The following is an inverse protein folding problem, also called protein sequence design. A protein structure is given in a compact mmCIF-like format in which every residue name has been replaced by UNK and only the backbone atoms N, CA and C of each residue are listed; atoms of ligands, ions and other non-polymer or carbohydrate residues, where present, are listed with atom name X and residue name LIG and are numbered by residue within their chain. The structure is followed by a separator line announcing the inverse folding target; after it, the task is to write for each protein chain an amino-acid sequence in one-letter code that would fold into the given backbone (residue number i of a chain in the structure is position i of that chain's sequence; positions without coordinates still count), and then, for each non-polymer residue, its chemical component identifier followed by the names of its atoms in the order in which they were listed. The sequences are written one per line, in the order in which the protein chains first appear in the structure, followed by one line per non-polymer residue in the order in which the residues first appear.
data_IF_371840995774
#
_entry.id   IF_371840995774
#
_cell.length_a   1.000
_cell.length_b   1.000
_cell.length_c   1.000
_cell.angle_alpha   90.00
_cell.angle_beta   90.00
_cell.angle_gamma   90.00
#
_symmetry.space_group_name_H-M   'P 1'
#
loop_
_entity.id
_entity.type
_entity.pdbx_description
1 polymer ?
#
# COMPACT_ATOMS: atom_id res chain seq x y z
N UNK A 1 -8.92 -4.97 16.42
CA UNK A 1 -9.40 -4.63 14.93
C UNK A 1 -7.73 -3.92 14.46
N UNK A 2 -7.34 -4.08 13.46
CA UNK A 2 -6.10 -3.74 12.29
C UNK A 2 -5.99 -1.89 12.68
N UNK A 3 -4.72 -1.35 13.19
CA UNK A 3 -4.60 -0.45 13.38
C UNK A 3 -4.05 0.17 12.31
N UNK A 4 -4.03 0.90 11.53
CA UNK A 4 -2.75 0.88 10.28
C UNK A 4 -2.09 2.72 10.72
N UNK A 5 -0.92 2.92 10.40
CA UNK A 5 0.02 4.18 10.41
C UNK A 5 -1.06 5.09 9.40
N UNK A 6 -1.11 5.85 9.50
CA UNK A 6 -1.58 6.83 8.45
C UNK A 6 -1.26 7.08 7.23
N UNK A 7 0.23 6.89 6.88
CA UNK A 7 1.24 7.26 5.66
C UNK A 7 1.36 5.64 5.68
N UNK A 8 1.21 5.34 4.32
CA UNK A 8 1.43 4.27 3.81
C UNK A 8 2.18 4.07 2.38
N UNK A 9 3.67 4.31 2.85
CA UNK A 9 4.74 4.15 1.85
C UNK A 9 4.21 3.26 0.49
N UNK A 10 4.48 2.92 -0.88
CA UNK A 10 4.67 1.80 -2.05
C UNK A 10 5.91 2.51 -2.42
N UNK A 11 6.94 1.19 -2.15
CA UNK A 11 8.20 1.33 -2.82
C UNK A 11 7.83 0.71 -4.92
N UNK A 12 7.38 0.99 -5.12
CA UNK A 12 7.52 0.79 -7.14
C UNK A 12 8.45 0.39 -7.28
N UNK A 13 8.87 -0.34 -7.93
CA UNK A 13 10.49 -0.51 -8.26
C UNK A 13 10.37 -0.33 -10.02
N UNK A 14 9.20 0.39 -10.28
CA UNK A 14 9.58 0.85 -11.47
C UNK A 14 10.10 2.75 -11.52
N UNK A 15 9.81 2.95 -10.35
CA UNK A 15 10.08 4.14 -10.15
C UNK A 15 11.24 4.98 -9.31
N UNK A 16 11.98 3.50 -9.45
CA UNK A 16 14.22 3.67 -9.21
C UNK A 16 14.65 3.26 -10.34
N UNK A 17 15.85 4.09 -10.49
CA UNK A 17 17.20 3.43 -11.24
C UNK A 17 17.24 2.04 -11.12
N UNK A 18 17.21 1.45 -9.82
CA UNK A 18 18.00 0.73 -9.42
C UNK A 18 17.85 0.21 -8.08
N UNK A 19 17.58 -1.21 -7.63
CA UNK A 19 17.26 -1.49 -6.40
C UNK A 19 17.99 -0.87 -5.41
N UNK A 20 19.45 -0.70 -5.59
CA UNK A 20 20.25 0.16 -4.05
C UNK A 20 19.16 1.62 -3.86
N UNK A 21 19.31 1.96 -5.21
CA UNK A 21 18.17 3.44 -4.40
C UNK A 21 16.54 3.46 -4.25
N UNK A 22 16.20 2.52 -4.57
CA UNK A 22 14.85 2.01 -3.82
C UNK A 22 14.85 1.71 -1.98
N UNK A 23 16.36 0.47 -1.78
CA UNK A 23 16.68 0.22 -0.80
C UNK A 23 16.93 1.17 0.36
N UNK A 24 17.44 2.49 -0.23
CA UNK A 24 18.31 3.83 0.27
C UNK A 24 16.84 4.27 0.88
N UNK A 25 15.74 4.63 0.06
CA UNK A 25 14.72 5.23 0.02
C UNK A 25 13.59 4.54 0.80
N UNK A 26 13.94 2.95 1.10
CA UNK A 26 12.95 2.34 2.05
C UNK A 26 13.86 3.01 3.39
N UNK A 27 14.88 2.97 3.36
CA UNK A 27 15.62 3.40 4.99
C UNK A 27 15.55 4.21 5.83
N UNK A 28 15.67 5.42 4.30
CA UNK A 28 15.06 7.11 4.32
C UNK A 28 14.01 7.11 5.24
N UNK A 29 12.60 6.43 4.92
CA UNK A 29 11.39 6.39 4.93
C UNK A 29 10.66 5.78 6.46
N UNK A 30 11.83 4.61 6.87
CA UNK A 30 11.92 4.02 7.96
C UNK A 30 12.34 5.08 9.37
N UNK A 31 14.04 5.24 8.48
CA UNK A 31 14.22 6.43 9.69
C UNK A 31 13.39 8.24 10.01
N UNK A 32 12.42 8.45 9.06
CA UNK A 32 11.46 9.04 9.20
C UNK A 32 10.05 8.66 10.16
N UNK A 33 10.21 7.53 10.56
CA UNK A 33 9.02 6.83 11.24
C UNK A 33 8.12 6.49 10.67
N UNK A 34 7.70 5.72 9.55
CA UNK A 34 7.22 5.09 8.55
C UNK A 34 7.52 3.61 9.34
N UNK A 35 6.40 3.25 9.43
CA UNK A 35 6.41 1.51 10.33
C UNK A 35 5.77 0.75 9.56
N UNK A 36 5.27 1.18 8.21
CA UNK A 36 3.87 -0.08 7.66
C UNK A 36 5.00 0.57 5.44
N UNK A 37 5.27 -0.35 5.08
CA UNK A 37 5.77 -0.01 3.39
C UNK A 37 5.48 -1.17 2.77
N UNK A 38 4.63 -0.82 1.23
CA UNK A 38 4.94 -1.98 0.46
C UNK A 38 5.80 -2.16 -0.58
N UNK A 39 6.24 -3.27 -1.10
CA UNK A 39 7.16 -3.73 -1.89
C UNK A 39 6.28 -3.70 -3.21
N UNK A 40 6.51 -3.08 -4.54
CA UNK A 40 5.85 -3.42 -5.64
C UNK A 40 6.51 -3.24 -6.61
N UNK A 41 6.84 -5.19 -7.22
CA UNK A 41 8.04 -5.04 -8.75
C UNK A 41 6.34 -5.46 -9.82
N UNK A 42 6.66 -5.36 -10.56
CA UNK A 42 5.74 -5.82 -12.02
C UNK A 42 6.46 -6.20 -13.18
N UNK A 43 7.91 -6.74 -12.69
CA UNK A 43 8.52 -6.74 -13.56
C UNK A 43 8.61 -8.18 -13.94
N UNK A 44 7.62 -9.23 -13.28
CA UNK A 44 7.38 -10.58 -13.78
C UNK A 44 9.27 -11.48 -13.19
N UNK A 45 10.15 -11.09 -13.06
CA UNK A 45 11.03 -12.18 -12.50
C UNK A 45 10.91 -12.07 -11.20
N UNK A 46 10.51 -13.15 -10.69
CA UNK A 46 10.26 -14.18 -9.49
C UNK A 46 11.49 -14.15 -8.37
N UNK A 47 13.09 -14.62 -8.99
CA UNK A 47 14.42 -14.38 -8.84
C UNK A 47 14.61 -13.17 -8.25
N UNK A 48 14.27 -11.92 -8.99
CA UNK A 48 15.05 -10.83 -8.69
C UNK A 48 13.94 -10.29 -7.38
N UNK A 49 12.39 -10.55 -7.44
CA UNK A 49 11.82 -10.02 -6.78
C UNK A 49 12.28 -10.75 -5.63
N UNK A 50 12.50 -11.48 -5.23
CA UNK A 50 12.54 -13.05 -4.15
C UNK A 50 13.98 -12.00 -3.22
N UNK A 51 14.99 -11.57 -4.23
CA UNK A 51 16.61 -11.17 -3.38
C UNK A 51 15.97 -9.96 -2.99
N UNK A 52 15.37 -9.12 -3.85
CA UNK A 52 15.16 -7.27 -3.45
C UNK A 52 14.33 -7.51 -2.08
N UNK A 53 13.17 -8.50 -2.13
CA UNK A 53 12.40 -8.29 -1.07
C UNK A 53 13.49 -8.91 0.38
N UNK A 54 13.92 -9.80 0.49
CA UNK A 54 15.19 -10.55 0.93
C UNK A 54 15.65 -9.10 1.58
N UNK A 55 16.44 -8.13 0.63
CA UNK A 55 17.27 -7.55 1.39
C UNK A 55 16.49 -6.20 2.09
N UNK A 56 14.93 -6.41 1.95
CA UNK A 56 14.52 -4.91 2.01
C UNK A 56 14.36 -5.45 3.58
N UNK A 57 13.66 -6.95 3.73
CA UNK A 57 13.31 -7.51 5.17
C UNK A 57 14.84 -7.08 5.73
N UNK A 58 16.00 -7.45 5.42
CA UNK A 58 17.26 -7.87 6.22
C UNK A 58 17.38 -6.16 6.07
N UNK A 59 17.30 -5.51 5.84
CA UNK A 59 17.74 -3.80 6.20
C UNK A 59 16.85 -3.21 7.21
N UNK A 60 15.52 -3.43 6.89
CA UNK A 60 14.44 -2.35 7.88
C UNK A 60 13.87 -3.60 9.00
N UNK A 61 14.03 -4.94 9.01
CA UNK A 61 14.13 -5.21 10.25
C UNK A 61 12.45 -5.39 10.76
N UNK A 62 12.42 -5.77 11.80
CA UNK A 62 11.00 -6.21 12.15
C UNK A 62 10.45 -4.77 12.72
N UNK A 63 11.54 -3.82 12.83
CA UNK A 63 10.36 -2.56 13.06
C UNK A 63 9.24 -1.77 11.83
N UNK A 64 9.90 -2.37 11.08
CA UNK A 64 8.85 -1.91 9.79
C UNK A 64 7.79 -3.03 9.17
N UNK A 65 6.91 -2.85 9.51
CA UNK A 65 5.72 -3.66 8.82
C UNK A 65 5.76 -3.75 6.72
N UNK A 66 6.35 -5.07 6.27
CA UNK A 66 6.32 -5.37 4.83
C UNK A 66 5.43 -6.00 4.17
N UNK A 67 4.54 -5.42 3.06
CA UNK A 67 3.43 -5.52 2.52
C UNK A 67 4.09 -6.21 1.01
N UNK A 68 4.16 -7.31 0.80
CA UNK A 68 3.86 -7.83 -0.60
C UNK A 68 3.12 -7.33 -1.73
N UNK A 69 3.24 -7.17 -2.96
CA UNK A 69 2.06 -6.73 -4.15
C UNK A 69 2.42 -7.90 -4.70
N UNK A 70 0.82 -8.37 -4.79
CA UNK A 70 0.23 -9.40 -5.58
C UNK A 70 1.09 -11.03 -5.16
N UNK A 71 2.19 -11.02 -4.90
CA UNK A 71 2.79 -12.55 -4.97
C UNK A 71 2.85 -12.96 -3.60
N UNK A 72 1.83 -13.95 -2.79
CA UNK A 72 1.95 -14.34 -2.35
C UNK A 72 2.86 -15.57 -1.69
N UNK A 73 3.23 -15.99 -2.90
CA UNK A 73 4.75 -17.04 -2.73
C UNK A 73 5.80 -16.08 -2.44
N UNK A 74 6.05 -15.47 -3.12
CA UNK A 74 7.17 -14.12 -2.58
C UNK A 74 6.78 -13.67 -1.20
N UNK A 75 5.48 -13.42 -0.64
CA UNK A 75 5.48 -12.65 0.88
C UNK A 75 5.77 -14.03 2.04
N UNK A 76 5.77 -14.84 1.23
CA UNK A 76 6.07 -15.64 2.30
C UNK A 76 7.40 -16.37 2.43
N UNK A 77 7.96 -16.48 1.25
CA UNK A 77 9.34 -16.96 0.62
C UNK A 77 10.29 -15.75 1.77
N UNK A 78 9.62 -14.69 1.44
CA UNK A 78 10.99 -13.63 1.92
C UNK A 78 10.12 -13.01 3.40
N UNK A 79 9.64 -13.64 3.67
CA UNK A 79 8.83 -13.13 5.56
C UNK A 79 8.66 -11.90 6.10
N UNK A 80 7.41 -11.81 4.86
CA UNK A 80 6.69 -10.35 4.72
C UNK A 80 5.74 -10.89 6.00
N UNK A 81 5.01 -9.39 6.05
CA UNK A 81 3.92 -9.42 7.16
C UNK A 81 2.77 -9.26 6.53
N UNK A 82 2.80 -8.74 5.08
CA UNK A 82 1.40 -9.27 4.19
C UNK A 82 1.42 -9.16 3.46
N UNK A 83 -0.12 -9.24 2.38
CA UNK A 83 -0.08 -9.30 0.91
C UNK A 83 -0.95 -8.23 0.59
N UNK A 84 -0.87 -7.34 -0.67
CA UNK A 84 -2.22 -6.62 -1.44
C UNK A 84 -2.01 -7.12 -2.48
N UNK A 85 -3.42 -7.16 -2.85
CA UNK A 85 -3.87 -8.21 -3.96
C UNK A 85 -4.88 -7.04 -4.59
N UNK A 86 -4.76 -7.50 -6.21
CA UNK A 86 -5.68 -6.28 -7.07
C UNK A 86 -7.11 -7.34 -7.61
N UNK A 87 -7.83 -6.64 -8.35
CA UNK A 87 -8.89 -7.34 -8.67
C UNK A 87 -8.91 -8.24 -9.93
N UNK A 88 -7.52 -8.38 -10.48
CA UNK A 88 -7.22 -9.58 -11.31
C UNK A 88 -6.39 -10.40 -10.61
N UNK A 89 -5.68 -10.03 -9.34
CA UNK A 89 -5.38 -11.05 -8.82
C UNK A 89 -5.77 -12.46 -8.26
N UNK A 90 -5.21 -12.88 -7.47
CA UNK A 90 -5.41 -13.85 -6.35
C UNK A 90 -6.73 -13.41 -5.65
N UNK A 91 -7.90 -13.88 -5.57
CA UNK A 91 -8.87 -13.65 -4.62
C UNK A 91 -8.32 -13.73 -3.07
N UNK A 92 -9.08 -12.68 -2.21
CA UNK A 92 -8.64 -12.42 -1.21
C UNK A 92 -8.67 -14.34 -0.61
N UNK A 93 -9.97 -15.04 -0.16
CA UNK A 93 -9.77 -15.50 0.34
C UNK A 93 -8.89 -17.14 -0.24
N UNK A 94 -8.56 -16.98 -1.44
CA UNK A 94 -7.39 -17.64 -2.09
C UNK A 94 -5.83 -17.67 -1.15
N UNK A 95 -6.12 -16.07 -1.50
CA UNK A 95 -4.91 -15.48 -0.59
C UNK A 95 -4.62 -15.51 0.72
N UNK A 96 -5.64 -15.99 1.65
CA UNK A 96 -5.89 -16.04 2.56
C UNK A 96 -5.47 -17.41 3.19
N UNK A 97 -5.99 -18.14 2.36
CA UNK A 97 -5.24 -19.87 2.58
C UNK A 97 -3.37 -19.92 2.47
N UNK A 98 -3.04 -19.54 1.52
CA UNK A 98 -2.03 -19.23 1.32
C UNK A 98 -0.90 -18.49 2.48
N UNK A 99 -1.65 -17.14 2.87
CA UNK A 99 -0.65 -16.95 4.24
C UNK A 99 -1.13 -17.15 5.46
N UNK A 100 -1.71 -17.91 5.62
CA UNK A 100 -2.21 -18.56 6.68
C UNK A 100 -3.14 -17.02 7.72
N UNK A 101 -3.36 -17.50 9.27
CA UNK A 101 -4.35 -16.16 9.69
C UNK A 101 -3.75 -15.13 10.38
N UNK A 102 -2.45 -15.09 10.15
CA UNK A 102 -1.44 -14.05 11.32
C UNK A 102 -1.10 -13.15 10.35
N UNK A 103 -0.70 -12.99 8.66
CA UNK A 103 -0.25 -11.97 8.26
C UNK A 103 -1.55 -11.03 7.39
N UNK A 104 -1.56 -9.97 7.13
CA UNK A 104 -2.23 -8.68 6.89
C UNK A 104 -2.83 -9.37 5.50
N UNK A 105 -3.74 -8.97 5.07
CA UNK A 105 -4.24 -8.87 3.68
C UNK A 105 -4.84 -7.78 3.46
N UNK A 106 -4.41 -7.01 2.41
CA UNK A 106 -5.14 -6.06 2.21
C UNK A 106 -6.18 -5.87 0.45
N UNK A 107 -7.20 -5.31 0.08
CA UNK A 107 -7.21 -5.60 -1.11
C UNK A 107 -7.94 -4.67 -1.80
N UNK A 108 -7.47 -4.37 -3.06
CA UNK A 108 -7.34 -2.77 -3.91
C UNK A 108 -9.23 -3.03 -4.31
N UNK A 109 -10.13 -1.80 -4.25
CA UNK A 109 -11.18 -1.58 -4.72
C UNK A 109 -11.21 -0.08 -5.65
N UNK A 110 -12.02 0.09 -6.45
CA UNK A 110 -12.61 0.97 -7.13
C UNK A 110 -13.87 1.84 -8.07
N UNK A 111 -14.58 1.06 -7.01
CA UNK A 111 -15.96 1.73 -7.12
C UNK A 111 -16.85 0.89 -5.62
N UNK A 112 -18.13 1.50 -5.32
CA UNK A 112 -18.98 1.20 -4.73
C UNK A 112 -19.47 -0.95 -4.18
N UNK A 113 -19.59 -1.19 -5.25
CA UNK A 113 -19.97 -2.77 -5.55
C UNK A 113 -18.48 -3.35 -5.02
N UNK A 114 -17.37 -3.06 -5.17
CA UNK A 114 -16.38 -4.02 -5.02
C UNK A 114 -15.70 -3.75 -3.96
N UNK A 115 -16.31 -2.38 -3.15
CA UNK A 115 -16.03 -2.09 -1.47
C UNK A 115 -16.81 -3.50 -0.44
N UNK A 116 -18.17 -3.11 -0.87
CA UNK A 116 -18.91 -4.32 -0.79
C UNK A 116 -18.94 -5.71 -0.77
N UNK A 117 -17.80 -6.37 -1.93
CA UNK A 117 -18.15 -7.21 -2.23
C UNK A 117 -16.64 -7.71 -0.54
N UNK A 118 -15.63 -7.03 -1.23
CA UNK A 118 -14.15 -6.64 -0.17
C UNK A 118 -14.59 -7.03 0.97
N UNK A 119 -15.46 -6.01 1.41
CA UNK A 119 -15.85 -6.35 3.23
C UNK A 119 -15.92 -7.70 3.40
N UNK A 120 -17.20 -8.68 2.56
CA UNK A 120 -17.67 -9.64 3.29
C UNK A 120 -16.29 -10.42 2.97
N UNK A 121 -15.31 -10.51 2.71
CA UNK A 121 -14.24 -11.29 2.81
C UNK A 121 -12.76 -11.48 3.53
N UNK A 122 -12.61 -12.50 3.86
CA UNK A 122 -11.08 -12.15 4.75
C UNK A 122 -10.09 -11.28 4.87
N UNK A 123 -9.78 -10.36 3.89
CA UNK A 123 -9.41 -9.05 3.99
C UNK A 123 -9.55 -8.26 5.48
N UNK A 124 -8.11 -7.71 5.84
CA UNK A 124 -7.97 -7.17 7.31
C UNK A 124 -8.05 -5.70 6.61
N UNK A 125 -7.70 -5.03 5.59
CA UNK A 125 -7.82 -3.86 5.28
C UNK A 125 -8.08 -3.63 3.33
N UNK A 126 -8.94 -2.38 3.67
CA UNK A 126 -9.52 -2.25 1.64
C UNK A 126 -8.63 -1.04 1.49
N UNK A 127 -8.73 -1.01 0.16
CA UNK A 127 -7.99 0.42 -0.26
C UNK A 127 -8.57 0.98 -1.27
N UNK A 128 -9.27 2.31 -1.44
CA UNK A 128 -10.29 2.70 -2.49
C UNK A 128 -9.07 3.68 -3.30
N UNK A 129 -9.47 3.47 -4.76
CA UNK A 129 -8.67 4.53 -5.76
C UNK A 129 -8.83 4.21 -7.43
N UNK A 130 -8.41 4.74 -7.99
CA UNK A 130 -7.74 6.23 -7.77
C UNK A 130 -8.46 7.65 -7.15
N UNK A 131 -8.09 7.96 -5.98
CA UNK A 131 -8.77 9.70 -5.76
C UNK A 131 -8.37 10.61 -6.62
N UNK A 132 -7.32 10.76 -6.88
CA UNK A 132 -7.01 11.94 -7.79
C UNK A 132 -6.14 11.12 -9.14
N UNK A 133 -6.38 11.94 -10.01
CA UNK A 133 -5.55 11.76 -11.36
C UNK A 133 -3.88 11.34 -10.92
N UNK A 134 -3.74 10.21 -11.65
CA UNK A 134 -2.17 10.03 -11.70
C UNK A 134 -1.52 8.81 -12.95
N UNK A 135 -0.40 9.17 -12.68
CA UNK A 135 0.60 8.53 -13.44
C UNK A 135 0.90 7.19 -13.69
N UNK A 136 0.61 6.62 -12.22
CA UNK A 136 1.84 5.45 -11.22
C UNK A 136 0.99 3.97 -11.88
N UNK A 137 -0.38 4.35 -13.02
CA UNK A 137 -0.66 2.89 -13.07
C UNK A 137 -1.20 3.31 -14.81
N UNK A 138 -0.25 2.74 -15.85
CA UNK A 138 -0.53 2.84 -17.76
C UNK A 138 -2.31 2.71 -17.94
N UNK A 139 -2.93 1.50 -17.15
CA UNK A 139 -4.12 2.38 -17.26
C UNK A 139 -5.32 2.28 -15.35
N UNK A 140 -5.36 3.60 -15.48
CA UNK A 140 -5.85 3.71 -14.44
C UNK A 140 -7.43 3.79 -14.29
N UNK A 141 -7.83 2.97 -13.37
CA UNK A 141 -9.46 3.40 -13.52
C UNK A 141 -10.18 4.66 -13.26
N UNK A 142 -11.11 4.78 -13.67
CA UNK A 142 -11.84 5.99 -12.98
C UNK A 142 -11.64 6.59 -11.62
N UNK A 143 -11.43 7.92 -11.50
CA UNK A 143 -11.27 8.70 -10.03
C UNK A 143 -12.24 9.01 -9.38
N UNK A 144 -12.07 8.17 -8.18
CA UNK A 144 -13.17 7.98 -6.95
C UNK A 144 -13.49 9.69 -6.96
N UNK A 145 -12.33 10.07 -6.58
CA UNK A 145 -13.00 11.83 -5.92
C UNK A 145 -13.18 11.46 -3.89
N UNK A 146 -13.19 12.56 -3.39
CA UNK A 146 -13.05 12.66 -2.43
C UNK A 146 -15.02 11.89 -1.84
N UNK A 147 -15.51 12.18 -2.75
CA UNK A 147 -17.17 11.40 -2.58
C UNK A 147 -16.94 9.75 -2.30
N UNK A 148 -15.99 9.23 -3.36
CA UNK A 148 -15.71 7.75 -3.40
C UNK A 148 -14.99 7.45 -1.83
N UNK A 149 -14.44 8.06 -1.50
CA UNK A 149 -14.15 8.27 0.06
C UNK A 149 -14.70 7.83 0.91
N UNK A 150 -15.81 8.95 1.20
CA UNK A 150 -16.68 9.07 1.86
C UNK A 150 -17.92 8.20 1.57
N UNK A 151 -17.93 7.70 0.31
CA UNK A 151 -18.82 6.48 -0.04
C UNK A 151 -18.85 5.14 0.67
N UNK A 152 -17.02 4.79 0.41
CA UNK A 152 -16.43 3.72 0.76
C UNK A 152 -16.50 3.68 2.38
N UNK A 153 -16.14 4.67 3.18
CA UNK A 153 -16.49 4.34 4.32
C UNK A 153 -17.91 4.20 4.94
N UNK A 154 -18.99 4.93 4.28
CA UNK A 154 -19.97 4.15 4.60
C UNK A 154 -20.35 2.66 4.44
N UNK A 155 -20.22 2.08 3.45
CA UNK A 155 -19.83 0.51 3.17
C UNK A 155 -18.97 0.01 4.07
N UNK A 156 -17.98 0.00 4.95
CA UNK A 156 -17.12 -0.82 5.71
C UNK A 156 -16.99 -0.41 6.62
N UNK A 157 -16.52 -1.45 7.46
CA UNK A 157 -16.13 -0.70 8.81
C UNK A 157 -14.39 -1.22 9.48
N UNK A 158 -13.53 -1.89 8.25
CA UNK A 158 -12.62 -2.55 8.28
C UNK A 158 -11.52 -1.15 7.68
N UNK A 159 -10.49 -0.91 8.15
CA UNK A 159 -9.23 0.14 7.67
C UNK A 159 -9.40 0.20 6.67
N UNK A 160 -9.71 1.50 6.41
CA UNK A 160 -9.72 2.02 4.63
C UNK A 160 -8.08 2.69 4.60
N UNK A 161 -7.49 2.57 3.39
CA UNK A 161 -6.92 3.19 3.14
C UNK A 161 -7.33 3.62 1.46
N UNK A 162 -7.25 5.08 1.47
CA UNK A 162 -7.10 5.74 0.40
C UNK A 162 -5.70 5.90 -0.74
N UNK A 163 -5.62 5.92 -2.06
CA UNK A 163 -4.50 5.67 -2.90
C UNK A 163 -5.19 6.33 -4.33
N UNK A 164 -3.81 6.86 -5.10
CA UNK A 164 -4.06 7.61 -6.12
C UNK A 164 -4.05 8.96 -6.71
N UNK A 165 -2.83 10.07 -6.70
CA UNK A 165 -2.28 11.13 -7.06
C UNK A 165 -2.98 11.36 -5.40
N UNK A 166 -2.36 11.21 -4.52
CA UNK A 166 -2.11 11.80 -3.10
C UNK A 166 -1.05 12.54 -3.23
N UNK A 167 -0.37 13.90 -2.45
CA UNK A 167 -0.04 14.32 -2.23
C UNK A 167 0.18 14.76 -0.85
N UNK A 168 0.84 15.44 -0.51
CA UNK A 168 0.90 16.82 0.99
C UNK A 168 0.14 17.94 1.09
N UNK A 169 -0.48 18.05 -0.21
CA UNK A 169 -1.42 19.24 -0.92
C UNK A 169 -2.56 18.64 -0.47
N UNK A 170 -2.76 17.34 -0.66
CA UNK A 170 -4.46 17.09 -0.38
C UNK A 170 -4.61 16.02 0.41
N UNK A 171 -3.38 15.44 0.66
CA UNK A 171 -3.48 14.22 2.20
C UNK A 171 -4.80 14.21 3.58
N UNK A 172 -4.52 15.62 3.77
CA UNK A 172 -5.37 16.05 4.81
C UNK A 172 -6.96 15.79 4.88
N UNK A 173 -7.34 16.46 3.32
CA UNK A 173 -8.51 16.26 2.70
C UNK A 173 -9.00 14.65 2.67
N UNK A 174 -8.23 13.72 2.59
CA UNK A 174 -8.47 12.45 1.97
C UNK A 174 -8.65 11.78 3.39
N UNK A 175 -7.92 12.29 4.25
CA UNK A 175 -8.04 11.25 5.98
C UNK A 175 -10.01 12.15 6.33
N UNK A 176 -10.51 13.55 6.54
CA UNK A 176 -11.00 13.91 7.03
C UNK A 176 -12.29 13.48 5.70
N UNK A 177 -11.91 13.04 4.53
CA UNK A 177 -12.82 12.04 3.84
C UNK A 177 -13.57 10.75 4.26
N UNK A 178 -12.39 10.23 5.47
CA UNK A 178 -13.14 8.94 6.16
C UNK A 178 -12.14 7.94 5.86
N UNK A 179 -10.79 8.05 5.03
CA UNK A 179 -9.41 7.23 5.10
C UNK A 179 -9.27 6.90 6.84
N UNK A 180 -8.52 5.54 6.75
CA UNK A 180 -7.55 6.00 7.71
C UNK A 180 -6.47 5.60 8.00
N UNK A 181 -6.05 5.61 6.39
CA UNK A 181 -4.71 6.01 5.76
C UNK A 181 -4.73 6.07 4.41
N UNK A 182 -3.40 6.81 4.58
CA UNK A 182 -3.35 7.60 2.68
C UNK A 182 -1.91 6.58 1.86
N UNK A 183 -1.99 5.68 1.05
CA UNK A 183 -0.89 4.85 0.23
C UNK A 183 -0.20 6.10 -0.34
N UNK A 184 0.61 6.19 -0.26
CA UNK A 184 1.85 7.55 -1.40
C UNK A 184 2.80 6.15 -2.10
N UNK A 185 2.85 6.94 -3.17
CA UNK A 185 4.37 6.32 -4.27
C UNK A 185 5.08 7.91 -4.44
N UNK A 186 4.56 8.58 -5.33
CA UNK A 186 5.37 9.58 -6.88
C UNK A 186 5.91 10.48 -5.27
N UNK A 187 4.98 11.40 -5.12
CA UNK A 187 5.23 12.39 -3.79
C UNK A 187 6.49 12.07 -2.65
N UNK A 188 6.53 10.92 -2.43
CA UNK A 188 7.73 10.24 -1.40
C UNK A 188 9.31 10.41 -2.25
N UNK A 189 8.91 10.05 -3.25
CA UNK A 189 10.47 9.34 -3.60
C UNK A 189 11.52 10.84 -4.11
N UNK A 190 11.30 12.04 -4.74
CA UNK A 190 11.99 12.55 -4.69
C UNK A 190 13.26 13.17 -3.78
N UNK A 191 12.42 13.23 -2.33
CA UNK A 191 13.30 13.39 -1.36
C UNK A 191 12.40 12.34 0.21
N UNK A 192 12.89 11.29 0.27
CA UNK A 192 11.87 10.04 0.88
C UNK A 192 11.59 10.54 2.53
N UNK A 193 13.12 10.65 2.95
CA UNK A 193 12.74 11.26 4.36
C UNK A 193 12.13 12.81 4.38
N UNK A 194 12.20 13.52 3.84
CA UNK A 194 11.55 14.65 4.47
C UNK A 194 10.46 14.82 3.71
N UNK A 195 10.19 14.26 2.80
CA UNK A 195 8.29 13.63 2.56
C UNK A 195 7.56 13.38 3.02
N UNK A 196 8.60 12.51 4.12
CA UNK A 196 7.60 11.08 4.69
C UNK A 196 7.44 11.95 5.86
N UNK A 197 8.34 12.95 6.42
CA UNK A 197 8.25 13.54 7.52
C UNK A 197 7.25 15.29 7.75
N UNK A 198 7.01 15.54 6.54
CA UNK A 198 5.96 16.43 6.05
C UNK A 198 4.91 15.90 6.38
N UNK A 199 4.23 14.69 5.34
CA UNK A 199 3.41 13.75 5.53
C UNK A 199 2.80 13.61 7.24
N UNK A 200 4.01 12.92 7.49
CA UNK A 200 2.96 12.42 9.53
C UNK A 200 2.75 13.80 10.06
N UNK A 201 3.42 14.88 9.81
CA UNK A 201 3.13 16.02 10.33
C UNK A 201 1.37 16.92 9.95
N UNK A 202 1.07 16.27 8.72
CA UNK A 202 -0.27 16.48 7.66
C UNK A 202 -0.70 15.81 8.21
N UNK A 203 -0.58 14.86 8.64
CA UNK A 203 -1.85 13.74 9.37
C UNK A 203 -2.05 13.39 10.31
N UNK A 204 -1.00 14.02 11.02
CA UNK A 204 -1.46 13.75 13.01
C UNK A 204 -0.68 12.49 13.22
#
# INVERSE_FOLDING_TARGET
MLQLPRLYPILDAACFPDAARMFAAAEELAAAGCTLQQYRNKSGNARQMLEEARELRARLGAGVKLIMNDRADLCLAAGFDGLHVGQDDLSPDAARRILGPDRWLGVSTHNPEQISDADQTSADYLAIGPVFATVSKANPDPVVGLAGVRRARELTRKPLVAIGGITRANARSVIEAGADAVAVISDLLREPRKSAEEFLRILG
#
